data_IF_849901365003
#
_entry.id   IF_849901365003
#
_cell.length_a   1.000
_cell.length_b   1.000
_cell.length_c   1.000
_cell.angle_alpha   90.00
_cell.angle_beta   90.00
_cell.angle_gamma   90.00
#
_symmetry.space_group_name_H-M   'P 1'
#
loop_
_entity.id
_entity.type
_entity.pdbx_description
1 polymer ?
#
# COMPACT_ATOMS: atom_id res chain seq x y z
N UNK A 1 24.85 32.02 33.32
CA UNK A 1 25.52 31.43 32.77
C UNK A 1 23.81 30.44 32.40
N UNK A 2 23.24 30.78 31.05
CA UNK A 2 22.15 30.34 31.03
C UNK A 2 22.24 29.36 30.04
N UNK A 3 22.26 27.72 29.90
CA UNK A 3 22.19 26.73 28.72
C UNK A 3 21.91 27.26 27.85
N UNK A 4 22.20 27.44 26.51
CA UNK A 4 21.77 27.49 25.26
C UNK A 4 20.86 26.19 25.30
N UNK A 5 19.59 26.48 24.62
CA UNK A 5 18.88 25.52 23.88
C UNK A 5 19.77 25.22 22.63
N UNK A 6 20.27 24.07 22.50
CA UNK A 6 20.63 23.50 21.38
C UNK A 6 19.75 23.80 20.12
N UNK A 7 20.16 24.38 19.22
CA UNK A 7 19.77 24.22 17.89
C UNK A 7 19.95 22.40 17.48
N UNK A 8 18.56 22.31 17.75
CA UNK A 8 18.56 20.61 17.14
C UNK A 8 19.25 21.05 15.33
N UNK A 9 20.23 20.30 15.17
CA UNK A 9 20.92 20.15 13.65
C UNK A 9 20.38 20.03 12.72
N UNK A 10 19.99 20.89 11.89
CA UNK A 10 18.44 20.66 11.08
C UNK A 10 19.34 20.29 10.16
N UNK A 11 19.28 18.70 9.82
CA UNK A 11 19.86 18.12 8.37
C UNK A 11 18.37 18.11 7.47
N UNK A 12 19.05 18.40 6.38
CA UNK A 12 18.11 18.66 5.27
C UNK A 12 17.99 16.85 4.42
N UNK A 13 16.65 16.93 3.57
CA UNK A 13 16.60 15.55 3.50
C UNK A 13 17.52 15.02 2.42
N UNK A 14 18.03 15.81 1.95
CA UNK A 14 19.24 15.72 0.56
C UNK A 14 20.35 15.21 1.10
N UNK A 15 20.98 15.77 2.60
CA UNK A 15 21.47 15.07 3.51
C UNK A 15 21.51 13.94 4.29
N UNK A 16 20.88 13.71 4.15
CA UNK A 16 19.81 12.44 5.11
C UNK A 16 20.64 10.81 3.72
N UNK A 17 19.86 11.48 2.68
CA UNK A 17 19.68 10.91 1.85
C UNK A 17 21.22 10.33 1.10
N UNK A 18 22.10 11.32 0.72
CA UNK A 18 23.46 11.24 0.54
C UNK A 18 24.22 10.51 1.64
N UNK A 19 23.91 10.73 2.51
CA UNK A 19 24.41 9.65 3.63
C UNK A 19 24.54 8.26 4.10
N UNK A 20 23.32 8.45 3.96
CA UNK A 20 22.53 6.76 3.49
C UNK A 20 22.94 5.98 2.24
N UNK A 21 23.52 6.83 1.66
CA UNK A 21 24.16 6.39 0.26
C UNK A 21 25.37 5.95 0.06
N UNK A 22 26.03 6.13 1.45
CA UNK A 22 27.46 6.10 1.34
C UNK A 22 27.45 4.55 1.85
N UNK A 23 28.65 3.83 1.68
CA UNK A 23 29.17 2.00 1.64
C UNK A 23 29.81 2.12 3.39
N UNK A 24 29.08 1.06 3.92
CA UNK A 24 29.65 0.65 5.11
C UNK A 24 28.70 1.99 6.34
N UNK A 25 27.41 2.69 5.39
CA UNK A 25 26.32 3.64 6.57
C UNK A 25 25.12 2.30 6.87
N UNK A 26 25.01 1.47 6.03
CA UNK A 26 23.90 0.56 6.30
C UNK A 26 23.68 -0.57 6.24
N UNK A 27 25.13 -0.96 5.78
CA UNK A 27 25.09 -2.98 5.95
C UNK A 27 26.92 -2.76 5.90
N UNK A 28 27.81 -3.57 6.74
CA UNK A 28 28.86 -4.11 6.64
C UNK A 28 29.80 -4.68 5.79
N UNK A 29 28.59 -4.95 4.59
CA UNK A 29 28.76 -5.11 3.54
C UNK A 29 28.81 -4.17 2.01
N UNK A 30 29.81 -3.81 1.77
CA UNK A 30 29.96 -2.69 0.96
C UNK A 30 30.11 -2.87 -0.41
N UNK A 31 30.38 -4.22 -0.75
CA UNK A 31 30.83 -5.16 -1.89
C UNK A 31 30.07 -4.11 -3.49
N UNK A 32 29.17 -3.98 -3.51
CA UNK A 32 27.88 -3.46 -4.46
C UNK A 32 27.22 -1.99 -3.66
N UNK A 33 26.89 -0.58 -4.77
CA UNK A 33 26.74 0.41 -4.15
C UNK A 33 25.19 0.32 -3.98
N UNK A 34 24.67 1.20 -2.77
CA UNK A 34 23.55 1.18 -2.70
C UNK A 34 22.23 1.90 -3.82
N UNK A 35 21.66 0.74 -4.29
CA UNK A 35 20.61 1.39 -5.12
C UNK A 35 19.68 1.93 -4.28
N UNK A 36 19.19 3.11 -5.55
CA UNK A 36 17.80 4.13 -4.52
C UNK A 36 17.16 4.09 -5.36
N UNK A 37 15.56 3.53 -4.58
CA UNK A 37 14.23 3.18 -5.12
C UNK A 37 13.45 4.37 -4.31
N UNK A 38 13.15 5.15 -5.58
CA UNK A 38 12.35 6.53 -4.94
C UNK A 38 10.79 6.71 -5.08
N UNK A 39 10.14 6.39 -4.35
CA UNK A 39 8.63 6.71 -4.07
C UNK A 39 8.27 8.08 -4.26
N UNK A 40 6.86 8.37 -4.15
CA UNK A 40 6.61 9.55 -4.07
C UNK A 40 6.74 10.06 -2.65
N UNK A 41 6.71 8.72 -1.49
CA UNK A 41 6.41 9.72 0.28
C UNK A 41 7.52 8.80 0.25
N UNK A 42 8.59 8.12 -0.04
CA UNK A 42 9.82 7.60 0.52
C UNK A 42 11.26 7.38 -0.58
N UNK A 43 12.17 7.13 0.12
CA UNK A 43 13.53 6.55 -0.01
C UNK A 43 13.86 4.79 0.19
N UNK A 44 14.11 4.27 -0.65
CA UNK A 44 14.42 2.97 -0.46
C UNK A 44 15.87 2.78 -0.36
N UNK A 45 16.52 2.46 0.24
CA UNK A 45 18.09 2.10 0.03
C UNK A 45 18.05 0.55 -0.09
N UNK A 46 18.71 -0.18 -1.45
CA UNK A 46 18.79 -1.20 -1.31
C UNK A 46 20.47 -2.02 -1.47
N UNK A 47 20.89 -2.30 -0.34
CA UNK A 47 22.01 -2.95 0.09
C UNK A 47 22.36 -4.51 -0.80
N UNK A 48 23.41 -4.80 -0.53
CA UNK A 48 23.29 -6.77 -0.77
C UNK A 48 22.56 -7.55 -0.13
N UNK A 49 22.63 -7.35 1.18
CA UNK A 49 21.93 -7.37 1.95
C UNK A 49 20.35 -7.52 2.72
N UNK A 50 20.17 -6.12 2.74
CA UNK A 50 19.22 -5.17 3.21
C UNK A 50 18.57 -4.14 2.61
N UNK A 51 17.63 -3.96 2.94
CA UNK A 51 16.86 -2.99 2.62
C UNK A 51 16.21 -1.78 3.69
N UNK A 52 16.41 -0.39 3.62
CA UNK A 52 16.29 0.59 4.37
C UNK A 52 15.07 1.55 4.09
N UNK A 53 13.80 1.68 4.60
CA UNK A 53 13.24 2.75 4.12
C UNK A 53 13.29 4.35 4.91
N UNK A 54 13.23 5.11 4.13
CA UNK A 54 13.15 6.58 4.69
C UNK A 54 12.05 7.16 4.54
N UNK A 55 11.08 7.86 5.05
CA UNK A 55 10.04 8.41 4.70
C UNK A 55 10.40 10.11 4.59
N UNK A 56 9.80 10.45 3.56
CA UNK A 56 10.11 12.08 2.67
C UNK A 56 9.88 12.68 3.67
N UNK A 57 10.13 14.18 3.94
CA UNK A 57 8.83 14.93 4.77
C UNK A 57 8.17 15.48 3.90
N UNK A 58 6.86 15.30 3.65
CA UNK A 58 5.69 15.69 2.84
C UNK A 58 4.53 15.94 3.57
N UNK A 59 3.68 16.51 3.30
CA UNK A 59 2.05 16.86 3.45
C UNK A 59 1.22 16.63 2.24
N UNK A 60 0.73 15.55 2.26
CA UNK A 60 -0.38 15.20 0.77
C UNK A 60 -1.87 15.50 1.56
N UNK A 61 -2.84 15.02 0.45
CA UNK A 61 -3.98 14.92 1.20
C UNK A 61 -4.76 13.77 2.16
N UNK A 62 -3.64 12.92 1.81
CA UNK A 62 -3.97 11.63 2.68
C UNK A 62 -2.56 11.43 4.32
N UNK A 63 -1.73 12.02 4.47
CA UNK A 63 -0.77 12.07 4.89
C UNK A 63 -0.20 13.05 5.12
N UNK A 64 0.21 13.75 6.34
CA UNK A 64 1.23 14.28 7.00
C UNK A 64 2.52 14.15 7.77
N UNK A 65 3.79 14.06 7.07
CA UNK A 65 4.95 13.38 7.50
C UNK A 65 6.10 14.78 7.39
N UNK A 66 5.75 15.69 7.51
CA UNK A 66 6.28 16.89 7.88
C UNK A 66 7.41 16.71 9.03
N UNK A 67 6.84 16.11 10.20
CA UNK A 67 7.87 16.35 11.59
C UNK A 67 8.35 14.89 11.47
N UNK A 68 9.73 14.68 12.10
CA UNK A 68 10.42 14.08 12.01
C UNK A 68 9.64 12.60 13.51
N UNK A 69 8.57 13.66 14.35
CA UNK A 69 7.98 12.59 14.94
C UNK A 69 6.92 12.25 14.29
N UNK A 70 6.09 12.17 13.39
CA UNK A 70 5.06 12.09 12.45
C UNK A 70 5.72 10.59 11.58
N UNK A 71 6.94 10.72 11.25
CA UNK A 71 7.61 9.74 10.44
C UNK A 71 7.98 8.64 11.35
N UNK A 72 8.26 9.09 12.24
CA UNK A 72 8.45 7.84 13.21
C UNK A 72 7.59 6.95 13.76
N UNK A 73 6.24 7.68 14.13
CA UNK A 73 5.14 6.87 14.42
C UNK A 73 4.83 6.37 12.83
N UNK A 74 4.44 7.15 11.88
CA UNK A 74 4.01 6.26 10.63
C UNK A 74 5.24 4.88 10.71
N UNK A 75 6.62 4.51 10.30
CA UNK A 75 7.71 3.85 10.62
C UNK A 75 6.96 2.62 11.22
N UNK A 76 6.75 2.86 12.67
CA UNK A 76 6.50 2.33 13.79
C UNK A 76 4.75 1.78 13.42
N UNK A 77 4.11 1.99 12.64
CA UNK A 77 2.78 1.58 11.94
C UNK A 77 3.23 0.54 10.80
N UNK A 78 3.87 1.22 10.03
CA UNK A 78 4.94 0.06 8.70
C UNK A 78 5.11 -1.07 9.19
N UNK A 79 5.93 -1.30 10.35
CA UNK A 79 6.67 -2.49 10.72
C UNK A 79 5.53 -3.26 11.59
N UNK A 80 4.70 -2.22 12.10
CA UNK A 80 3.52 -3.65 13.11
C UNK A 80 2.72 -4.02 11.87
N UNK A 81 1.83 -3.14 11.03
CA UNK A 81 1.11 -3.59 9.87
C UNK A 81 1.72 -5.25 9.15
N UNK A 82 3.41 -4.85 8.43
CA UNK A 82 3.49 -5.49 7.52
C UNK A 82 4.01 -7.05 8.18
N UNK A 83 4.37 -6.62 9.53
CA UNK A 83 5.00 -7.99 10.23
C UNK A 83 4.21 -9.18 10.09
N UNK A 84 2.59 -9.07 9.98
CA UNK A 84 1.43 -10.05 9.91
C UNK A 84 1.76 -10.62 8.38
N UNK A 85 2.22 -10.05 7.50
CA UNK A 85 2.04 -10.62 6.23
C UNK A 85 3.61 -10.71 5.98
N UNK A 86 4.49 -10.29 6.39
CA UNK A 86 6.08 -10.33 6.15
C UNK A 86 6.88 -10.73 7.38
N UNK A 87 6.52 -11.54 8.45
CA UNK A 87 7.20 -11.26 9.70
C UNK A 87 8.94 -10.94 9.41
N UNK A 88 9.29 -12.39 8.99
CA UNK A 88 10.39 -12.15 8.46
C UNK A 88 11.69 -11.37 7.32
N UNK A 89 10.70 -10.74 7.14
CA UNK A 89 11.42 -9.41 5.96
C UNK A 89 11.85 -7.77 7.11
N UNK A 90 10.42 -7.57 8.20
CA UNK A 90 11.14 -6.59 8.55
C UNK A 90 12.05 -6.70 10.39
N UNK A 91 12.99 -6.39 9.90
CA UNK A 91 13.94 -6.17 10.93
C UNK A 91 13.76 -5.14 12.03
N UNK A 92 13.73 -4.16 11.76
CA UNK A 92 12.96 -3.13 12.69
C UNK A 92 13.17 -2.32 12.61
N UNK A 93 13.25 -0.86 13.60
CA UNK A 93 13.15 0.88 13.19
C UNK A 93 14.65 1.23 13.50
N UNK A 94 14.99 1.77 12.82
CA UNK A 94 16.68 2.42 12.47
C UNK A 94 16.31 3.68 13.23
N UNK A 95 17.11 4.40 14.17
CA UNK A 95 16.80 6.03 14.58
C UNK A 95 18.12 6.96 13.64
N UNK A 96 18.08 7.91 12.77
CA UNK A 96 18.58 8.53 12.17
C UNK A 96 19.04 9.46 13.12
N UNK A 97 20.30 9.30 13.43
CA UNK A 97 21.18 10.72 14.66
C UNK A 97 22.18 11.21 14.21
N UNK A 98 21.88 12.87 14.46
CA UNK A 98 22.81 13.80 14.31
C UNK A 98 23.07 14.33 15.83
N UNK A 99 24.45 14.40 15.90
CA UNK A 99 25.20 14.86 16.91
C UNK A 99 26.20 15.30 16.76
N UNK A 100 27.49 16.02 17.64
CA UNK A 100 29.14 16.63 17.10
C UNK A 100 29.96 15.72 16.68
N UNK A 101 29.13 14.50 16.59
CA UNK A 101 30.13 13.43 16.04
C UNK A 101 29.68 13.14 14.35
N UNK A 102 28.79 13.84 13.87
CA UNK A 102 27.98 14.09 12.69
C UNK A 102 26.84 13.11 12.49
N UNK A 103 26.28 12.88 11.41
CA UNK A 103 24.91 11.42 11.19
C UNK A 103 25.76 10.33 11.72
N UNK A 104 25.15 9.07 12.46
CA UNK A 104 24.92 8.02 12.03
C UNK A 104 23.38 7.63 12.45
N UNK A 105 23.56 6.14 11.73
CA UNK A 105 22.32 5.32 11.73
C UNK A 105 22.62 4.04 13.56
N UNK A 106 21.21 4.55 14.43
CA UNK A 106 21.60 3.93 15.70
C UNK A 106 21.50 2.41 15.45
N UNK A 107 20.97 1.62 16.79
CA UNK A 107 21.02 0.01 16.65
C UNK A 107 19.78 -0.15 16.87
N UNK A 108 18.82 -0.85 15.98
CA UNK A 108 17.47 -1.66 16.20
C UNK A 108 17.08 -1.25 17.39
N UNK A 109 15.44 -0.55 17.57
CA UNK A 109 14.51 -0.45 18.94
C UNK A 109 13.06 -0.64 18.09
N UNK A 110 12.49 -1.09 19.38
CA UNK A 110 11.08 -1.79 19.02
C UNK A 110 10.13 -0.29 19.10
N UNK A 111 10.44 0.84 19.53
CA UNK A 111 9.71 1.99 19.32
C UNK A 111 10.32 2.69 19.11
N UNK A 112 9.78 4.51 19.06
CA UNK A 112 10.67 5.60 18.77
C UNK A 112 11.15 6.29 20.29
N UNK A 113 10.10 5.61 21.30
CA UNK A 113 10.50 5.91 22.63
C UNK A 113 11.24 5.15 23.33
N UNK A 114 11.81 4.07 22.78
CA UNK A 114 12.83 3.19 23.54
C UNK A 114 14.65 3.53 23.59
N UNK A 115 14.58 2.69 24.68
CA UNK A 115 16.78 3.22 24.80
C UNK A 115 17.02 4.73 25.04
N UNK A 116 18.34 4.81 25.23
CA UNK A 116 18.55 6.16 25.82
C UNK A 116 18.69 7.03 24.68
N UNK A 117 18.03 6.68 24.00
CA UNK A 117 17.89 7.82 22.68
C UNK A 117 18.01 9.17 23.24
N UNK A 118 18.73 10.34 22.87
CA UNK A 118 18.20 11.65 23.33
C UNK A 118 17.36 11.98 21.93
N UNK A 119 16.24 12.38 22.35
CA UNK A 119 15.23 12.92 21.20
C UNK A 119 15.75 13.90 20.68
N UNK A 120 16.54 15.25 21.11
CA UNK A 120 17.05 16.41 20.71
C UNK A 120 18.42 15.60 19.53
N UNK A 121 18.43 14.56 19.13
CA UNK A 121 19.63 14.00 17.97
C UNK A 121 19.06 13.19 17.20
N UNK A 122 17.68 12.90 17.48
CA UNK A 122 17.11 11.69 16.52
C UNK A 122 16.46 12.96 15.29
N UNK A 123 17.24 12.92 14.25
CA UNK A 123 16.94 13.86 12.81
C UNK A 123 15.80 12.88 12.21
N UNK A 124 15.77 11.50 12.01
CA UNK A 124 14.78 10.94 10.97
C UNK A 124 14.56 9.50 11.60
N UNK A 125 14.03 8.46 10.92
CA UNK A 125 13.65 7.11 11.55
C UNK A 125 13.90 6.63 10.21
N UNK A 126 14.45 5.09 9.89
CA UNK A 126 14.14 4.14 9.47
C UNK A 126 13.84 2.74 9.30
N UNK A 127 12.85 1.68 8.25
CA UNK A 127 12.86 0.90 8.41
C UNK A 127 13.41 0.12 7.94
N UNK A 128 13.94 -1.00 8.87
CA UNK A 128 14.98 -1.96 8.29
C UNK A 128 14.39 -3.65 8.33
N UNK A 129 14.90 -4.05 6.72
CA UNK A 129 14.26 -5.07 5.72
C UNK A 129 15.28 -5.96 5.52
N UNK A 130 14.90 -7.48 4.94
CA UNK A 130 15.68 -7.92 4.16
C UNK A 130 15.26 -7.96 3.15
N UNK A 131 16.29 -7.59 1.99
CA UNK A 131 16.26 -7.26 0.68
C UNK A 131 15.47 -8.59 0.30
N UNK A 132 14.66 -8.49 -0.24
CA UNK A 132 13.57 -9.59 -1.75
C UNK A 132 13.74 -9.83 -2.83
N UNK A 133 13.87 -10.64 -3.37
CA UNK A 133 14.45 -11.19 -4.53
C UNK A 133 13.97 -10.42 -5.79
N UNK A 134 13.93 -9.71 -6.70
CA UNK A 134 13.48 -8.73 -7.42
C UNK A 134 13.18 -9.56 -8.13
N UNK A 135 13.44 -10.88 -8.99
CA UNK A 135 12.73 -11.95 -9.99
C UNK A 135 11.97 -12.53 -9.15
N UNK A 136 11.57 -12.42 -7.93
CA UNK A 136 10.53 -13.49 -7.47
C UNK A 136 8.78 -12.51 -7.26
N UNK A 137 9.20 -11.56 -7.72
CA UNK A 137 8.71 -10.13 -7.56
C UNK A 137 7.22 -10.64 -8.28
N UNK A 138 6.00 -10.93 -7.77
CA UNK A 138 4.52 -10.76 -8.57
C UNK A 138 4.73 -10.46 -10.12
N UNK A 139 4.57 -8.66 -10.15
CA UNK A 139 4.48 -8.13 -11.31
C UNK A 139 5.51 -8.47 -12.23
N UNK A 140 6.56 -9.14 -11.69
CA UNK A 140 7.66 -8.97 -12.71
C UNK A 140 7.65 -11.00 -13.13
N UNK A 141 7.00 -11.77 -12.86
CA UNK A 141 6.87 -13.10 -12.83
C UNK A 141 5.59 -12.91 -13.88
N UNK A 142 4.94 -11.62 -13.84
CA UNK A 142 3.45 -11.66 -14.39
C UNK A 142 4.36 -10.65 -15.95
N UNK A 143 5.10 -10.14 -15.83
CA UNK A 143 5.72 -9.52 -16.72
C UNK A 143 6.53 -10.30 -17.38
N UNK A 144 7.31 -11.31 -17.23
CA UNK A 144 7.95 -12.03 -17.64
C UNK A 144 7.42 -13.66 -18.20
N UNK A 145 6.16 -13.65 -17.95
CA UNK A 145 5.12 -14.57 -18.71
C UNK A 145 5.54 -15.65 -17.44
N UNK A 146 6.21 -16.08 -16.31
CA UNK A 146 6.30 -17.11 -15.19
C UNK A 146 5.89 -17.43 -13.81
N UNK A 147 4.53 -16.67 -14.44
CA UNK A 147 3.10 -16.99 -13.42
C UNK A 147 2.58 -18.05 -13.54
N UNK A 148 2.86 -19.28 -12.60
CA UNK A 148 2.21 -20.74 -12.53
C UNK A 148 0.97 -20.81 -11.99
N UNK A 149 0.03 -21.48 -11.89
CA UNK A 149 -1.26 -21.69 -11.51
C UNK A 149 -0.71 -22.15 -9.69
N UNK A 150 0.19 -22.71 -9.32
CA UNK A 150 0.51 -23.38 -7.90
C UNK A 150 1.08 -22.36 -7.27
N UNK A 151 2.18 -21.02 -7.95
CA UNK A 151 2.37 -19.78 -7.50
C UNK A 151 0.74 -18.77 -6.80
N UNK A 152 0.34 -18.91 -7.97
CA UNK A 152 -1.07 -18.35 -7.69
C UNK A 152 -1.86 -18.81 -6.25
N UNK A 153 -2.07 -20.19 -6.66
CA UNK A 153 -2.56 -21.20 -5.24
C UNK A 153 -1.63 -20.80 -3.75
N UNK A 154 -0.59 -21.09 -4.12
CA UNK A 154 0.01 -20.40 -2.50
C UNK A 154 -0.30 -19.02 -1.90
N UNK A 155 -0.39 -18.06 -2.70
CA UNK A 155 -1.02 -16.13 -3.07
C UNK A 155 -2.06 -17.15 -1.93
N UNK A 156 -3.08 -17.50 -2.59
CA UNK A 156 -4.88 -17.18 -2.14
C UNK A 156 -4.78 -18.03 -0.78
N UNK A 157 -4.28 -18.79 -0.37
CA UNK A 157 -3.81 -20.11 0.61
C UNK A 157 -3.49 -18.90 1.80
N UNK A 158 -2.14 -18.27 1.38
CA UNK A 158 -1.63 -17.45 2.38
C UNK A 158 -2.42 -16.05 2.50
N UNK A 159 -3.06 -15.16 1.95
CA UNK A 159 -4.18 -14.36 2.32
C UNK A 159 -5.58 -14.64 2.52
N UNK A 160 -6.28 -16.31 2.59
CA UNK A 160 -7.13 -16.74 3.11
C UNK A 160 -6.68 -17.46 4.55
N UNK A 161 -5.47 -17.83 4.85
CA UNK A 161 -5.45 -17.98 6.19
C UNK A 161 -4.66 -17.13 7.16
N UNK A 162 -4.65 -15.57 6.57
CA UNK A 162 -4.53 -14.38 7.13
C UNK A 162 -5.92 -13.80 7.28
N UNK A 163 -6.43 -13.89 6.52
CA UNK A 163 -8.38 -12.93 6.27
C UNK A 163 -9.13 -14.01 7.48
N UNK A 164 -8.88 -14.84 7.56
CA UNK A 164 -9.41 -15.94 8.48
C UNK A 164 -9.20 -15.88 9.91
N UNK A 165 -7.78 -15.63 10.24
CA UNK A 165 -6.94 -15.30 11.75
C UNK A 165 -7.44 -13.78 12.21
N UNK A 166 -8.15 -12.54 11.00
CA UNK A 166 -8.28 -11.63 11.41
C UNK A 166 -9.68 -11.33 11.84
N UNK A 167 -9.81 -10.70 13.10
CA UNK A 167 -11.03 -10.09 14.21
C UNK A 167 -12.13 -9.65 12.97
N UNK A 168 -13.29 -9.48 12.70
CA UNK A 168 -14.44 -9.31 12.76
C UNK A 168 -14.20 -7.78 12.84
N UNK A 169 -14.59 -6.91 12.06
CA UNK A 169 -14.78 -5.55 12.66
C UNK A 169 -16.19 -5.32 13.03
N UNK A 170 -16.75 -4.58 14.25
CA UNK A 170 -18.09 -4.31 15.07
C UNK A 170 -18.44 -3.72 13.66
N UNK A 171 -18.87 -3.44 13.06
CA UNK A 171 -19.40 -2.81 11.73
C UNK A 171 -21.29 -3.04 11.24
N UNK A 172 -21.94 -2.03 11.45
CA UNK A 172 -23.38 -2.33 11.24
C UNK A 172 -23.38 -2.02 9.47
N UNK A 173 -24.23 -3.13 9.48
CA UNK A 173 -24.43 -3.68 8.49
C UNK A 173 -24.64 -2.43 7.19
N UNK A 174 -25.87 -2.09 7.62
CA UNK A 174 -26.46 -0.36 6.71
C UNK A 174 -24.86 0.73 6.72
N UNK A 175 -24.33 0.71 7.64
CA UNK A 175 -23.11 1.91 7.75
C UNK A 175 -22.24 1.36 6.91
N UNK A 176 -21.80 -0.14 6.90
CA UNK A 176 -20.90 -0.31 5.96
C UNK A 176 -21.68 0.23 4.48
N UNK A 177 -22.53 -0.03 3.84
CA UNK A 177 -23.22 -0.07 2.77
C UNK A 177 -23.09 1.65 2.28
N UNK A 178 -23.40 2.17 3.46
CA UNK A 178 -23.41 3.68 3.01
C UNK A 178 -22.28 4.48 3.22
N UNK A 179 -21.32 4.03 3.57
CA UNK A 179 -19.89 3.97 3.77
C UNK A 179 -19.47 3.49 1.94
N UNK A 180 -19.59 2.86 1.50
CA UNK A 180 -19.51 2.11 -0.01
C UNK A 180 -19.78 3.40 -0.49
N UNK A 181 -21.70 4.18 -0.31
CA UNK A 181 -22.37 4.86 -1.18
C UNK A 181 -21.30 6.43 -0.80
N UNK A 182 -21.18 6.91 0.06
CA UNK A 182 -20.20 7.75 0.22
C UNK A 182 -18.95 8.08 -0.75
N UNK A 183 -18.09 6.97 -0.84
CA UNK A 183 -16.92 6.89 -1.47
C UNK A 183 -17.46 7.04 -2.69
N UNK A 184 -18.57 6.34 -3.12
CA UNK A 184 -18.58 6.35 -4.51
C UNK A 184 -18.42 7.90 -5.14
N UNK A 185 -19.25 8.02 -4.10
CA UNK A 185 -20.10 9.68 -4.79
C UNK A 185 -19.26 10.59 -4.96
N UNK A 186 -18.61 10.69 -3.65
CA UNK A 186 -16.73 11.29 -3.33
C UNK A 186 -16.25 11.28 -4.22
N UNK A 187 -15.47 9.94 -4.94
CA UNK A 187 -15.14 9.68 -6.08
C UNK A 187 -15.85 9.85 -7.10
N UNK A 188 -16.82 10.20 -7.59
CA UNK A 188 -17.56 10.87 -8.87
C UNK A 188 -17.49 12.27 -8.64
N UNK A 189 -17.47 13.12 -7.56
CA UNK A 189 -17.53 14.36 -7.09
C UNK A 189 -16.18 14.83 -7.91
N UNK A 190 -14.64 14.41 -7.65
CA UNK A 190 -13.50 14.43 -7.55
C UNK A 190 -13.46 14.03 -9.70
N UNK A 191 -13.83 12.93 -9.47
CA UNK A 191 -13.70 13.03 -11.58
C UNK A 191 -14.78 13.58 -12.25
N UNK A 192 -15.38 14.20 -11.44
CA UNK A 192 -16.00 15.25 -12.58
C UNK A 192 -15.84 16.64 -12.41
N UNK A 193 -14.31 16.95 -11.67
CA UNK A 193 -13.53 17.88 -11.84
C UNK A 193 -12.23 17.52 -12.56
N UNK A 194 -12.35 16.46 -13.82
CA UNK A 194 -11.17 15.95 -14.25
C UNK A 194 -11.44 17.02 -15.56
N UNK A 195 -10.42 17.19 -16.33
CA UNK A 195 -9.66 18.11 -17.53
C UNK A 195 -11.60 17.21 -18.84
N UNK A 196 -11.17 18.26 -19.86
CA UNK A 196 -12.12 17.81 -20.99
C UNK A 196 -11.90 16.73 -21.78
N UNK A 197 -10.70 16.66 -21.84
CA UNK A 197 -9.84 15.01 -22.75
C UNK A 197 -10.44 13.70 -21.64
N UNK A 198 -10.76 13.70 -20.48
CA UNK A 198 -11.91 12.45 -19.96
C UNK A 198 -12.92 12.20 -20.30
N UNK A 199 -13.47 11.47 -21.13
CA UNK A 199 -14.91 11.03 -21.60
C UNK A 199 -15.71 10.79 -20.28
N UNK A 200 -17.13 11.95 -20.33
CA UNK A 200 -17.80 12.24 -19.78
C UNK A 200 -19.12 11.12 -19.51
N UNK A 201 -19.07 10.99 -20.88
CA UNK A 201 -20.17 9.70 -20.61
C UNK A 201 -19.46 7.58 -20.09
N UNK A 202 -18.16 7.89 -19.89
CA UNK A 202 -17.80 6.80 -19.49
C UNK A 202 -17.73 6.85 -17.85
N UNK A 203 -17.40 8.15 -17.30
CA UNK A 203 -17.69 8.95 -16.28
C UNK A 203 -19.00 8.22 -15.45
N UNK A 204 -19.77 8.94 -16.24
CA UNK A 204 -21.30 8.80 -15.69
C UNK A 204 -21.76 7.00 -15.86
N UNK A 205 -21.43 6.54 -16.78
CA UNK A 205 -22.09 4.84 -16.80
C UNK A 205 -21.33 4.53 -16.21
N UNK A 206 -19.57 4.85 -15.23
CA UNK A 206 -19.02 4.31 -14.52
C UNK A 206 -19.91 4.22 -13.37
N UNK A 207 -20.22 5.47 -12.69
CA UNK A 207 -20.76 5.68 -11.66
C UNK A 207 -22.33 4.94 -11.59
N UNK A 208 -23.25 5.31 -12.53
CA UNK A 208 -24.78 4.75 -12.45
C UNK A 208 -24.35 3.53 -12.37
N UNK A 209 -23.22 2.50 -12.80
CA UNK A 209 -23.54 1.14 -12.47
C UNK A 209 -23.32 0.76 -10.98
N UNK A 210 -22.14 1.40 -10.77
CA UNK A 210 -22.10 1.40 -9.30
C UNK A 210 -23.34 2.15 -8.53
N UNK A 211 -23.52 2.59 -8.13
CA UNK A 211 -24.74 3.23 -7.58
C UNK A 211 -26.33 2.55 -7.94
N UNK A 212 -26.27 1.72 -9.27
CA UNK A 212 -27.38 0.41 -9.62
C UNK A 212 -27.19 -0.91 -8.90
N UNK A 213 -26.01 -1.26 -8.33
CA UNK A 213 -25.35 -2.30 -7.72
C UNK A 213 -25.83 -1.86 -6.33
N UNK A 214 -25.64 -0.85 -5.84
CA UNK A 214 -25.36 -0.61 -4.28
C UNK A 214 -27.37 -0.75 -4.08
N UNK A 215 -28.18 -0.26 -4.99
CA UNK A 215 -29.75 0.56 -5.32
C UNK A 215 -30.17 -1.39 -5.31
N UNK A 216 -29.86 -2.36 -6.18
CA UNK A 216 -30.17 -3.50 -6.36
C UNK A 216 -30.19 -4.80 -5.37
N UNK A 217 -28.30 -4.43 -5.19
CA UNK A 217 -27.39 -5.45 -4.41
C UNK A 217 -27.37 -4.89 -2.70
N UNK A 218 -27.26 -4.05 -2.76
CA UNK A 218 -27.39 -3.74 -1.16
C UNK A 218 -27.33 -4.13 -0.02
N UNK A 219 -28.21 -5.03 -0.04
CA UNK A 219 -28.32 -6.09 1.05
C UNK A 219 -27.32 -7.59 0.11
N UNK A 220 -26.86 -7.56 0.04
CA UNK A 220 -25.90 -8.69 -0.36
C UNK A 220 -24.46 -8.50 0.29
N UNK A 221 -24.28 -6.81 0.38
CA UNK A 221 -22.83 -6.16 0.77
C UNK A 221 -23.18 -6.14 2.63
N UNK A 222 -24.41 -5.90 2.77
CA UNK A 222 -24.72 -5.55 4.23
C UNK A 222 -24.68 -7.16 5.24
N UNK A 223 -24.60 -8.10 4.42
CA UNK A 223 -24.91 -9.52 4.30
C UNK A 223 -23.63 -10.11 4.38
N UNK A 224 -22.47 -9.02 3.71
CA UNK A 224 -20.83 -9.70 3.94
C UNK A 224 -20.27 -9.18 5.90
N UNK A 225 -21.21 -8.00 6.02
CA UNK A 225 -20.57 -6.87 7.20
C UNK A 225 -21.26 -8.41 8.53
N UNK A 226 -22.84 -8.50 7.92
CA UNK A 226 -23.45 -9.17 8.88
C UNK A 226 -22.66 -10.45 9.38
N UNK A 227 -22.09 -11.47 8.30
CA UNK A 227 -21.52 -12.48 8.37
C UNK A 227 -20.04 -12.28 8.93
N UNK A 228 -19.83 -11.18 9.80
CA UNK A 228 -18.05 -10.98 9.99
C UNK A 228 -17.08 -10.60 9.16
N UNK A 229 -17.41 -10.58 7.50
CA UNK A 229 -16.34 -10.86 6.63
C UNK A 229 -15.00 -9.36 5.98
N UNK A 230 -15.88 -8.32 7.02
CA UNK A 230 -15.00 -6.64 7.02
C UNK A 230 -14.27 -7.05 7.83
N UNK A 231 -12.12 -6.99 7.35
CA UNK A 231 -11.67 -7.00 8.30
C UNK A 231 -10.82 -5.97 8.27
N UNK A 232 -9.61 -6.08 9.13
CA UNK A 232 -8.44 -5.04 8.42
C UNK A 232 -7.28 -5.55 7.70
N UNK A 233 -7.70 -5.60 6.60
CA UNK A 233 -6.70 -6.40 5.58
C UNK A 233 -5.50 -5.46 5.30
N UNK A 234 -4.95 -5.52 3.88
CA UNK A 234 -3.69 -4.79 3.87
C UNK A 234 -3.74 -3.41 2.88
N UNK A 235 -5.22 -3.40 2.48
CA UNK A 235 -5.44 -1.83 2.08
C UNK A 235 -5.28 -1.39 0.67
N UNK A 236 -4.29 -2.44 0.05
CA UNK A 236 -3.85 -1.55 -0.86
C UNK A 236 -2.99 -2.74 -1.55
N UNK A 237 -3.40 -3.48 -1.48
CA UNK A 237 -2.72 -5.14 -2.26
C UNK A 237 -2.45 -5.22 -3.82
N UNK A 238 -1.41 -5.43 -4.44
CA UNK A 238 -0.60 -5.12 -5.90
C UNK A 238 -0.02 -5.99 -5.63
N UNK A 239 0.53 -6.49 -7.31
CA UNK A 239 1.35 -7.39 -7.72
C UNK A 239 2.91 -6.92 -6.87
N UNK A 240 2.99 -5.79 -7.16
CA UNK A 240 4.19 -5.27 -6.77
C UNK A 240 4.80 -5.46 -5.10
N UNK A 241 4.04 -5.65 -4.40
CA UNK A 241 3.59 -5.64 -3.02
C UNK A 241 3.94 -7.70 -2.30
N UNK A 242 3.84 -8.66 -3.48
CA UNK A 242 3.31 -9.76 -3.48
C UNK A 242 5.25 -9.91 -3.85
N UNK A 243 5.96 -10.66 -3.11
CA UNK A 243 7.00 -11.75 -3.36
C UNK A 243 6.41 -13.20 -3.60
N UNK A 244 6.80 -13.83 -4.35
CA UNK A 244 6.41 -15.47 -4.33
C UNK A 244 7.51 -16.33 -4.38
N UNK A 245 7.58 -16.22 -2.60
CA UNK A 245 8.65 -16.62 -1.75
C UNK A 245 7.97 -18.35 -1.53
N UNK A 246 8.60 -19.15 -0.28
CA UNK A 246 7.96 -20.17 0.39
C UNK A 246 8.00 -20.38 1.56
N UNK A 247 6.87 -19.43 2.30
CA UNK A 247 5.35 -18.93 2.16
C UNK A 247 5.64 -17.74 1.26
N UNK A 248 4.78 -16.99 0.81
CA UNK A 248 4.88 -15.94 -0.07
C UNK A 248 4.97 -15.08 0.85
N UNK A 249 5.12 -13.63 0.27
CA UNK A 249 5.81 -12.48 1.43
C UNK A 249 5.06 -11.18 0.96
N UNK A 250 3.96 -10.65 1.47
CA UNK A 250 3.24 -9.63 1.32
C UNK A 250 3.41 -8.17 2.13
N UNK A 251 3.83 -7.11 1.64
CA UNK A 251 4.64 -6.16 2.19
C UNK A 251 3.90 -5.06 1.41
N UNK A 252 4.17 -3.71 1.78
CA UNK A 252 4.05 -2.26 1.90
C UNK A 252 2.17 -1.67 2.14
N UNK A 253 2.19 -2.76 3.08
CA UNK A 253 0.33 -2.52 3.72
C UNK A 253 0.32 -0.99 4.00
N UNK A 254 -0.91 -0.42 3.58
CA UNK A 254 -1.27 0.97 3.70
C UNK A 254 -1.28 1.21 5.17
N UNK A 255 -0.57 2.10 5.80
CA UNK A 255 -0.13 2.40 7.28
C UNK A 255 -0.50 3.74 7.53
N UNK A 256 -1.30 4.53 6.42
CA UNK A 256 -1.41 5.78 7.16
C UNK A 256 -3.58 6.36 7.10
N UNK A 257 -4.04 5.29 6.98
CA UNK A 257 -5.46 5.12 7.14
C UNK A 257 -6.13 3.90 7.49
N UNK A 258 -6.52 3.55 8.73
CA UNK A 258 -7.01 2.18 9.27
C UNK A 258 -8.28 2.26 8.31
N UNK A 259 -9.52 3.39 8.26
CA UNK A 259 -10.01 3.27 7.66
C UNK A 259 -10.21 2.53 5.83
N UNK A 260 -9.11 2.47 5.35
CA UNK A 260 -8.88 2.37 4.20
C UNK A 260 -8.36 0.54 4.32
N UNK A 261 -7.75 0.44 5.14
CA UNK A 261 -7.74 -1.26 5.37
C UNK A 261 -8.81 -1.88 5.84
N UNK A 262 -10.20 -1.57 6.48
CA UNK A 262 -11.05 -1.93 7.00
C UNK A 262 -12.38 -2.32 5.53
N UNK A 263 -11.82 -3.16 5.34
CA UNK A 263 -12.69 -3.65 3.65
C UNK A 263 -13.02 -5.09 3.89
N UNK A 264 -13.56 -5.45 3.01
CA UNK A 264 -14.33 -6.58 2.96
C UNK A 264 -12.57 -7.84 2.45
N UNK A 265 -12.64 -8.91 2.74
CA UNK A 265 -11.80 -10.16 2.15
C UNK A 265 -12.12 -10.13 0.62
N UNK A 266 -12.98 -10.39 -0.21
CA UNK A 266 -13.55 -10.12 -1.56
C UNK A 266 -13.16 -9.26 -2.19
N UNK A 267 -12.78 -8.18 -1.62
CA UNK A 267 -12.53 -6.67 -2.07
C UNK A 267 -10.83 -6.71 -2.12
N UNK A 268 -10.27 -7.07 -1.42
CA UNK A 268 -8.88 -7.56 -1.69
C UNK A 268 -8.12 -8.11 -2.24
N UNK A 269 -8.98 -9.38 -2.67
CA UNK A 269 -8.69 -10.06 -3.81
C UNK A 269 -9.39 -9.85 -5.12
N UNK A 270 -10.62 -9.40 -5.16
CA UNK A 270 -10.82 -8.54 -6.54
C UNK A 270 -9.78 -7.67 -7.01
N UNK A 271 -9.26 -6.83 -6.01
CA UNK A 271 -8.43 -5.72 -6.12
C UNK A 271 -7.18 -5.96 -7.23
N UNK A 272 -6.36 -7.07 -6.33
CA UNK A 272 -5.44 -7.91 -6.88
C UNK A 272 -5.59 -8.59 -7.69
N UNK A 273 -6.65 -9.30 -7.90
CA UNK A 273 -6.91 -9.94 -9.68
C UNK A 273 -7.04 -8.51 -10.63
N UNK A 274 -7.70 -8.15 -10.14
CA UNK A 274 -7.78 -6.55 -11.44
C UNK A 274 -6.46 -6.16 -11.80
N UNK A 275 -5.42 -5.84 -11.00
CA UNK A 275 -4.29 -5.41 -11.41
C UNK A 275 -3.24 -6.65 -11.84
N UNK A 276 -3.33 -7.60 -11.67
CA UNK A 276 -2.90 -8.70 -12.58
C UNK A 276 -3.26 -9.13 -13.62
N UNK A 277 -4.82 -8.57 -14.09
CA UNK A 277 -5.40 -8.92 -15.21
C UNK A 277 -4.80 -7.58 -15.92
N UNK A 278 -4.69 -6.33 -15.33
CA UNK A 278 -3.97 -5.56 -16.06
C UNK A 278 -2.78 -5.36 -16.29
N UNK A 279 -2.04 -6.38 -15.59
CA UNK A 279 -0.54 -6.45 -16.15
C UNK A 279 -0.37 -7.99 -17.08
N UNK A 280 -1.37 -8.38 -17.47
CA UNK A 280 -1.93 -9.38 -18.60
C UNK A 280 -2.28 -11.14 -17.84
N UNK A 281 -1.96 -11.12 -16.50
CA UNK A 281 -2.97 -12.42 -15.93
C UNK A 281 -4.11 -12.07 -15.55
N UNK A 282 -5.61 -12.32 -16.23
CA UNK A 282 -6.55 -12.54 -16.14
C UNK A 282 -6.72 -13.41 -14.88
N UNK A 283 -6.51 -14.77 -15.42
CA UNK A 283 -6.84 -15.76 -14.85
C UNK A 283 -6.38 -15.93 -13.27
N UNK A 284 -5.51 -14.84 -12.50
CA UNK A 284 -4.79 -14.76 -11.45
C UNK A 284 -5.84 -14.99 -10.21
N UNK A 285 -6.88 -13.76 -10.54
CA UNK A 285 -8.92 -14.27 -10.07
C UNK A 285 -9.24 -14.88 -9.11
N UNK A 286 -9.27 -16.39 -10.47
CA UNK A 286 -10.01 -17.26 -10.52
C UNK A 286 -9.48 -18.02 -9.57
N UNK A 287 -8.01 -18.57 -9.32
CA UNK A 287 -7.13 -18.90 -8.89
C UNK A 287 -7.32 -18.17 -6.88
N UNK A 288 -6.92 -17.53 -7.21
CA UNK A 288 -7.08 -16.35 -6.05
C UNK A 288 -8.29 -16.83 -5.24
N UNK A 289 -9.52 -16.89 -5.79
CA UNK A 289 -11.09 -17.00 -5.22
C UNK A 289 -11.24 -18.26 -4.99
N UNK A 290 -10.65 -19.84 -5.72
CA UNK A 290 -10.73 -20.21 -5.45
C UNK A 290 -9.94 -21.16 -3.94
N UNK A 291 -8.71 -20.58 -3.55
CA UNK A 291 -7.70 -21.08 -2.75
C UNK A 291 -8.68 -20.15 -1.47
N UNK A 292 -9.30 -19.01 -1.51
CA UNK A 292 -9.83 -18.25 -0.84
C UNK A 292 -11.00 -18.77 -0.23
N UNK A 293 -12.13 -19.34 -1.15
CA UNK A 293 -13.26 -20.67 -1.03
C UNK A 293 -12.69 -20.94 -0.21
N UNK A 294 -11.83 -22.36 -0.55
CA UNK A 294 -11.69 -23.25 0.26
C UNK A 294 -11.01 -23.14 1.65
N UNK A 295 -10.00 -21.96 1.81
CA UNK A 295 -9.99 -21.71 3.37
C UNK A 295 -10.76 -21.10 3.96
N UNK A 296 -11.54 -20.33 3.56
CA UNK A 296 -12.61 -19.12 4.40
C UNK A 296 -14.12 -19.79 4.00
N UNK A 297 -14.16 -20.69 3.42
CA UNK A 297 -15.54 -21.29 3.41
C UNK A 297 -16.51 -20.44 2.82
N UNK A 298 -16.16 -19.63 1.85
CA UNK A 298 -16.74 -18.57 1.66
C UNK A 298 -16.52 -18.41 -0.13
N UNK A 299 -17.82 -18.12 -1.09
CA UNK A 299 -17.98 -18.60 -2.34
C UNK A 299 -18.56 -17.17 -2.96
N UNK A 300 -18.31 -16.11 -2.95
CA UNK A 300 -18.79 -14.83 -3.62
C UNK A 300 -19.12 -14.75 -5.06
N UNK A 301 -21.26 -14.33 -4.99
CA UNK A 301 -21.24 -13.90 -6.29
C UNK A 301 -20.33 -13.56 -7.13
N UNK A 302 -20.24 -14.04 -8.96
CA UNK A 302 -19.51 -13.28 -9.45
C UNK A 302 -19.99 -11.67 -9.70
N UNK A 303 -21.12 -11.20 -9.38
CA UNK A 303 -21.73 -9.53 -9.11
C UNK A 303 -21.27 -9.21 -8.32
N UNK A 304 -20.68 -9.45 -7.27
CA UNK A 304 -20.02 -8.80 -5.90
C UNK A 304 -19.01 -8.46 -6.17
N UNK A 305 -17.93 -9.44 -6.70
CA UNK A 305 -16.40 -9.58 -7.29
C UNK A 305 -16.46 -8.59 -8.04
N UNK A 306 -17.40 -8.55 -9.47
CA UNK A 306 -17.28 -7.37 -10.22
C UNK A 306 -17.86 -5.86 -9.57
N UNK A 307 -18.29 -6.08 -8.64
CA UNK A 307 -18.86 -4.61 -8.00
C UNK A 307 -17.16 -3.97 -7.27
N UNK A 308 -16.66 -4.54 -6.63
CA UNK A 308 -15.35 -4.66 -6.20
C UNK A 308 -14.00 -4.45 -7.12
N UNK A 309 -14.07 -5.11 -8.27
CA UNK A 309 -13.10 -5.18 -9.25
C UNK A 309 -13.42 -3.33 -9.62
N UNK A 310 -14.56 -2.81 -9.94
CA UNK A 310 -15.24 -1.97 -10.51
C UNK A 310 -14.78 -0.40 -9.42
N UNK A 311 -15.07 -0.90 -8.32
CA UNK A 311 -15.07 -0.20 -7.33
C UNK A 311 -13.67 0.47 -7.20
N UNK A 312 -12.96 -0.66 -7.24
CA UNK A 312 -11.01 -0.43 -6.71
C UNK A 312 -10.97 0.77 -8.16
N UNK A 313 -11.67 0.24 -9.39
CA UNK A 313 -11.19 1.01 -10.75
C UNK A 313 -11.45 2.23 -10.10
N UNK A 314 -12.59 2.85 -9.74
CA UNK A 314 -12.87 4.50 -9.76
C UNK A 314 -12.45 5.39 -8.58
N UNK A 315 -11.62 3.82 -7.66
CA UNK A 315 -10.12 4.57 -6.71
C UNK A 315 -8.79 4.74 -7.37
N UNK A 316 -8.63 4.01 -7.86
CA UNK A 316 -7.75 3.68 -9.00
C UNK A 316 -7.73 5.54 -9.98
N UNK A 317 -8.60 5.56 -10.78
CA UNK A 317 -9.09 6.36 -11.78
C UNK A 317 -8.67 7.88 -10.97
N UNK A 318 -9.01 8.30 -9.48
CA UNK A 318 -9.38 9.41 -8.67
C UNK A 318 -7.81 9.70 -8.89
N UNK A 319 -6.80 8.60 -7.72
CA UNK A 319 -5.67 8.85 -7.42
C UNK A 319 -5.22 9.16 -9.04
N UNK A 320 -4.85 8.76 -9.56
CA UNK A 320 -4.45 9.01 -11.21
C UNK A 320 -4.46 10.28 -11.51
N UNK A 321 -5.83 10.76 -11.51
CA UNK A 321 -5.85 11.96 -11.45
C UNK A 321 -5.18 13.02 -10.52
N UNK A 322 -5.76 12.64 -9.32
CA UNK A 322 -5.03 13.49 -8.27
C UNK A 322 -3.20 13.32 -8.55
N UNK A 323 -2.78 12.37 -8.92
CA UNK A 323 -1.13 12.55 -9.49
C UNK A 323 -0.75 13.74 -10.73
N UNK A 324 -2.26 13.75 -11.66
CA UNK A 324 -2.12 14.49 -12.41
C UNK A 324 -2.37 16.04 -12.28
N UNK A 325 -2.98 16.42 -11.52
CA UNK A 325 -3.14 17.73 -10.41
C UNK A 325 -2.12 18.14 -9.43
N UNK A 326 -1.71 17.38 -8.76
CA UNK A 326 -0.52 17.81 -7.87
C UNK A 326 1.03 17.48 -8.41
N UNK A 327 1.00 16.83 -9.83
CA UNK A 327 2.52 16.60 -9.90
C UNK A 327 2.21 16.64 -11.30
N UNK A 328 2.03 17.90 -12.17
CA UNK A 328 1.85 18.09 -13.67
C UNK A 328 2.98 17.71 -14.39
N UNK A 329 3.77 18.02 -13.76
CA UNK A 329 5.59 17.63 -14.05
C UNK A 329 5.84 16.25 -13.94
N UNK A 330 5.22 15.29 -13.39
CA UNK A 330 5.53 13.91 -13.27
C UNK A 330 4.85 13.01 -14.27
N UNK A 331 5.61 12.41 -15.31
CA UNK A 331 4.98 11.96 -16.32
C UNK A 331 4.00 11.98 -16.41
N UNK A 332 3.28 12.96 -17.02
CA UNK A 332 1.55 13.09 -16.90
C UNK A 332 1.41 12.04 -18.17
N UNK A 333 1.53 12.02 -19.21
CA UNK A 333 0.90 10.93 -19.91
C UNK A 333 0.98 9.38 -19.58
N UNK A 334 2.04 8.84 -18.65
CA UNK A 334 1.27 8.10 -17.83
C UNK A 334 0.20 8.05 -16.90
N UNK A 335 0.13 8.86 -16.10
CA UNK A 335 -1.33 8.77 -15.60
C UNK A 335 -2.62 9.46 -15.98
N UNK A 336 -2.39 10.06 -17.24
CA UNK A 336 -3.45 9.86 -18.11
C UNK A 336 -3.86 8.56 -18.93
N UNK A 337 -3.29 7.61 -19.03
CA UNK A 337 -3.05 6.70 -19.49
C UNK A 337 -3.60 5.66 -18.72
N UNK A 338 -3.42 6.10 -17.40
CA UNK A 338 -3.75 5.09 -16.28
C UNK A 338 -5.46 5.61 -16.30
N UNK A 339 -5.60 6.80 -15.92
CA UNK A 339 -7.40 7.13 -15.76
C UNK A 339 -7.89 6.73 -16.66
N UNK A 340 -7.84 6.93 -18.02
CA UNK A 340 -8.43 6.52 -18.97
C UNK A 340 -9.01 4.84 -18.59
N UNK A 341 -7.52 4.22 -18.39
CA UNK A 341 -7.99 2.39 -18.59
C UNK A 341 -8.61 2.11 -17.32
N UNK A 342 -8.46 2.62 -16.20
CA UNK A 342 -9.63 2.35 -14.79
C UNK A 342 -10.87 2.92 -14.67
N UNK A 343 -11.37 4.13 -16.08
CA UNK A 343 -12.28 4.74 -16.14
C UNK A 343 -13.61 3.72 -17.44
N UNK A 344 -12.54 2.96 -18.00
CA UNK A 344 -12.74 2.12 -18.90
C UNK A 344 -13.36 0.60 -18.29
N UNK A 345 -12.48 0.41 -17.04
CA UNK A 345 -12.83 -1.00 -16.40
C UNK A 345 -13.75 -0.30 -15.47
N UNK A 346 -13.84 0.49 -14.82
CA UNK A 346 -15.46 0.93 -14.02
C UNK A 346 -16.37 1.14 -14.83
N UNK A 347 -16.63 1.02 -16.05
CA UNK A 347 -17.86 0.92 -16.95
C UNK A 347 -17.63 -0.07 -17.62
N UNK A 348 -16.96 -1.25 -17.59
CA UNK A 348 -17.33 -2.29 -17.92
C UNK A 348 -18.41 -2.97 -17.96
N UNK A 349 -18.88 -3.77 -19.06
CA UNK A 349 -20.42 -4.66 -18.50
C UNK A 349 -19.81 -5.75 -17.40
#
# INVERSE_FOLDING_TARGET
MKAGAGDALAVSPAEKRAFLCQGGVLSEDDSAPVQVVETRSSWVFLTNVGAYKLKKPLRSRMIDLTSVAARGRNATLELHLNRRLAPTVYTGLLPLICDRSGLRVGPVVASPTDGPLDPAHVVDWLVGMHRLPAARMLDRLIGDGRLDDAVVEGIGVHLGDFYRAQPALPLNPGVYVEGLRRTIDGEGAILATAPEWVDAERLSAALRRQREFLNRRGLLLAERASAGRIIEGHGDLRPEHVCCLEPPVIFDCLEFSRELRMLDAVDELAYLGLECARLGQPGTLEGLLAAYGACCEDDPPAELVRFYQRYRALVRAKLALWHLIDLPHDRPAKWRTRLETYLTIAAGP
#
